data_IF_581930205662
#
_entry.id   IF_581930205662
#
_cell.length_a   1.000
_cell.length_b   1.000
_cell.length_c   1.000
_cell.angle_alpha   90.00
_cell.angle_beta   90.00
_cell.angle_gamma   90.00
#
_symmetry.space_group_name_H-M   'P 1'
#
loop_
_entity.id
_entity.type
_entity.pdbx_description
1 polymer ?
#
# COMPACT_ATOMS: atom_id res chain seq x y z
N UNK A 1 -1.05 -7.69 18.10
CA UNK A 1 -1.16 -7.37 17.09
C UNK A 1 -2.00 -5.11 17.15
N UNK A 2 -2.94 -5.22 18.84
CA UNK A 2 -3.15 -3.62 18.66
C UNK A 2 -2.26 -2.63 18.77
N UNK A 3 -0.81 -2.96 19.15
CA UNK A 3 0.46 -2.01 18.79
C UNK A 3 0.93 -1.90 17.13
N UNK A 4 0.92 -3.12 16.27
CA UNK A 4 0.84 -2.93 15.15
C UNK A 4 -0.13 -2.06 14.10
N UNK A 5 -1.21 -2.59 14.66
CA UNK A 5 -2.18 -1.77 14.11
C UNK A 5 -2.55 -0.30 14.11
N UNK A 6 -2.15 -0.23 15.74
CA UNK A 6 -2.16 1.21 15.91
C UNK A 6 -0.72 2.25 14.94
N UNK A 7 0.22 1.15 14.67
CA UNK A 7 1.39 1.54 14.10
C UNK A 7 1.43 2.01 12.28
N UNK A 8 0.29 0.92 12.13
CA UNK A 8 0.10 1.02 10.76
C UNK A 8 -1.01 2.39 9.99
N UNK A 9 -2.22 2.56 10.94
CA UNK A 9 -3.35 3.30 11.14
C UNK A 9 -2.50 4.97 11.36
N UNK A 10 -1.17 5.01 11.89
CA UNK A 10 -0.71 6.14 11.99
C UNK A 10 0.37 6.34 10.68
N UNK A 11 0.70 5.46 9.98
CA UNK A 11 1.50 5.50 8.59
C UNK A 11 0.85 5.51 7.79
N UNK A 12 -0.58 4.98 7.85
CA UNK A 12 -1.49 4.77 6.46
C UNK A 12 -1.62 6.64 6.47
N UNK A 13 -2.13 7.18 7.49
CA UNK A 13 -2.44 8.83 7.84
C UNK A 13 -1.44 8.92 7.28
N UNK A 14 -0.63 9.12 7.33
CA UNK A 14 0.78 10.04 7.09
C UNK A 14 0.69 9.85 5.05
N UNK A 15 1.07 8.46 4.77
CA UNK A 15 1.12 8.28 3.09
C UNK A 15 -0.35 9.07 2.50
N UNK A 16 -1.62 8.83 3.32
CA UNK A 16 -2.50 9.27 2.39
C UNK A 16 -2.92 10.80 2.64
N UNK A 17 -1.81 11.83 3.72
CA UNK A 17 -2.20 13.47 3.73
C UNK A 17 -1.10 13.64 2.81
N UNK A 18 0.32 12.75 2.58
CA UNK A 18 0.97 13.27 1.55
C UNK A 18 0.46 12.94 -0.12
N UNK A 19 0.22 12.09 -0.26
CA UNK A 19 -0.85 12.18 -1.65
C UNK A 19 -1.73 13.03 -1.64
N UNK A 20 -2.24 13.68 -0.61
CA UNK A 20 -3.14 14.37 -0.87
C UNK A 20 -2.81 16.02 -1.27
N UNK A 21 -1.50 15.89 -0.57
CA UNK A 21 -0.37 17.55 -0.51
C UNK A 21 0.24 17.47 -2.12
N UNK A 22 0.19 15.87 -2.98
CA UNK A 22 1.31 15.98 -4.04
C UNK A 22 0.34 15.66 -5.60
N UNK A 23 -1.43 16.21 -4.77
CA UNK A 23 -2.09 15.79 -5.79
C UNK A 23 -2.76 15.20 -6.28
N UNK A 24 -2.60 13.39 -5.85
CA UNK A 24 -2.91 12.01 -6.29
C UNK A 24 -3.88 11.75 -5.28
N UNK A 25 -4.32 12.09 -4.63
CA UNK A 25 -5.89 11.89 -3.59
C UNK A 25 -5.86 13.45 -3.37
N UNK A 26 -7.42 13.39 -3.81
CA UNK A 26 -8.33 14.79 -3.01
C UNK A 26 -8.79 14.70 -1.81
N UNK A 27 -9.76 15.26 -0.99
CA UNK A 27 -9.80 15.01 0.30
C UNK A 27 -11.23 14.61 0.19
N UNK A 28 -12.18 15.04 -1.34
CA UNK A 28 -13.05 14.42 -1.78
C UNK A 28 -13.35 13.26 -1.76
N UNK A 29 -12.50 12.65 -2.36
CA UNK A 29 -11.96 10.93 -2.82
C UNK A 29 -11.19 10.12 -1.75
N UNK A 30 -10.95 10.85 -0.83
CA UNK A 30 -10.18 10.14 0.08
C UNK A 30 -10.74 8.69 0.78
N UNK A 31 -11.84 8.59 0.96
CA UNK A 31 -12.69 7.55 1.89
C UNK A 31 -12.88 6.30 1.40
N UNK A 32 -12.34 6.58 -0.41
CA UNK A 32 -12.33 5.17 -1.24
C UNK A 32 -10.92 4.91 -1.38
N UNK A 33 -9.83 5.76 -1.13
CA UNK A 33 -8.57 5.07 -1.36
C UNK A 33 -7.91 4.94 0.00
N UNK A 34 -8.47 5.75 1.48
CA UNK A 34 -7.82 5.32 2.63
C UNK A 34 -7.75 3.61 3.10
N UNK A 35 -9.06 3.05 3.08
CA UNK A 35 -8.90 0.94 2.96
C UNK A 35 -7.98 0.73 2.34
N UNK A 36 -7.90 0.57 1.34
CA UNK A 36 -6.46 0.33 0.40
C UNK A 36 -5.06 0.16 0.92
N UNK A 37 -4.76 1.76 1.11
CA UNK A 37 -3.81 2.08 1.33
C UNK A 37 -3.38 1.47 3.10
N UNK A 38 -4.65 1.46 3.90
CA UNK A 38 -4.34 1.19 5.00
C UNK A 38 -4.20 0.04 5.60
N UNK A 39 -5.10 -1.37 4.37
CA UNK A 39 -5.00 -2.63 4.23
C UNK A 39 -3.45 -2.87 3.75
N UNK A 40 -2.72 -2.13 2.71
CA UNK A 40 -1.79 -2.49 2.17
C UNK A 40 -0.45 -2.17 3.48
N UNK A 41 -0.63 -0.83 3.95
CA UNK A 41 0.66 -1.14 5.47
C UNK A 41 0.15 -1.89 6.12
N UNK A 42 -0.59 -2.35 6.91
CA UNK A 42 -1.21 -3.51 7.78
C UNK A 42 -0.92 -4.37 7.25
N UNK A 43 -0.89 -4.90 6.23
CA UNK A 43 0.16 -6.69 5.53
C UNK A 43 1.38 -6.15 5.24
N UNK A 44 1.43 -5.15 4.98
CA UNK A 44 3.62 -4.99 5.27
C UNK A 44 3.89 -5.46 6.28
N UNK A 45 3.21 -4.63 7.51
CA UNK A 45 3.97 -4.30 9.26
C UNK A 45 2.97 -5.68 9.27
N UNK A 46 2.40 -6.86 9.30
CA UNK A 46 1.89 -7.53 9.95
C UNK A 46 2.65 -8.94 9.86
N UNK A 47 2.82 -9.39 8.01
CA UNK A 47 3.98 -10.11 7.44
C UNK A 47 5.29 -10.35 7.57
N UNK A 48 6.11 -9.57 8.57
CA UNK A 48 6.96 -9.83 8.84
C UNK A 48 8.53 -9.39 7.44
N UNK A 49 8.22 -8.92 6.36
CA UNK A 49 8.64 -9.10 5.29
C UNK A 49 8.56 -10.13 4.55
N UNK A 50 8.25 -11.21 4.71
CA UNK A 50 7.81 -12.51 4.44
C UNK A 50 7.03 -12.31 2.80
N UNK A 51 7.99 -11.84 2.12
CA UNK A 51 7.10 -12.38 0.39
C UNK A 51 5.96 -11.40 -0.67
N UNK A 52 6.58 -10.58 -1.00
CA UNK A 52 6.17 -10.64 -2.64
C UNK A 52 7.26 -10.58 -3.40
N UNK A 53 8.33 -11.46 -3.79
CA UNK A 53 8.90 -12.34 -4.90
C UNK A 53 7.93 -12.94 -5.25
N UNK A 54 6.66 -12.73 -6.47
CA UNK A 54 5.83 -13.33 -7.67
C UNK A 54 4.86 -12.40 -7.65
N UNK A 55 4.93 -12.23 -8.60
CA UNK A 55 5.13 -12.03 -10.26
C UNK A 55 6.01 -11.05 -10.76
N UNK A 56 7.55 -11.73 -11.69
CA UNK A 56 7.52 -11.97 -12.97
C UNK A 56 8.08 -13.56 -12.66
N UNK A 57 8.20 -14.29 -14.08
CA UNK A 57 8.28 -13.48 -15.35
C UNK A 57 7.42 -14.53 -16.28
N UNK A 58 7.12 -13.58 -17.76
CA UNK A 58 6.88 -14.44 -18.56
C UNK A 58 7.41 -13.36 -19.86
N UNK A 59 8.78 -14.01 -20.12
CA UNK A 59 9.47 -13.78 -21.33
C UNK A 59 8.88 -14.72 -22.46
N UNK A 60 8.06 -14.18 -23.39
CA UNK A 60 8.03 -14.92 -24.71
C UNK A 60 8.09 -13.65 -26.11
N UNK A 61 9.14 -13.61 -26.97
CA UNK A 61 9.55 -14.69 -27.69
C UNK A 61 9.94 -14.20 -28.75
N UNK A 62 11.39 -13.65 -28.44
CA UNK A 62 11.83 -13.28 -30.76
C UNK A 62 11.83 -14.75 -31.05
N UNK A 63 10.80 -14.54 -32.09
CA UNK A 63 11.06 -15.91 -33.47
C UNK A 63 11.05 -15.26 -34.75
N UNK A 64 12.23 -14.81 -35.31
CA UNK A 64 12.34 -15.04 -36.75
C UNK A 64 10.81 -14.20 -37.63
#
# INVERSE_FOLDING_TARGET
MEKIEKQALQVAKEVVIKFIEVGRISPSNFGEHFRTIYTDVLQATASGGKNNASTAPATAGDKE
#
